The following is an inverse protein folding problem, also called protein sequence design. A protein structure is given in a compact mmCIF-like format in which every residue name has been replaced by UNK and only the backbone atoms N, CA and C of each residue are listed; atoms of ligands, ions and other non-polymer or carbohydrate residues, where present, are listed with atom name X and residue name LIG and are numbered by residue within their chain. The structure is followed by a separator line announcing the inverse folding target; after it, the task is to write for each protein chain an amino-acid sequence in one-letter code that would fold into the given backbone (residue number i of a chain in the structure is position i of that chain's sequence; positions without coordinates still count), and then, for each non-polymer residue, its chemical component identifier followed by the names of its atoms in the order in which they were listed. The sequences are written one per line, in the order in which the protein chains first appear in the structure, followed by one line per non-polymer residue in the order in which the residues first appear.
data_IF_315471889442
#
_entry.id   IF_315471889442
#
_cell.length_a   1.000
_cell.length_b   1.000
_cell.length_c   1.000
_cell.angle_alpha   90.00
_cell.angle_beta   90.00
_cell.angle_gamma   90.00
#
_symmetry.space_group_name_H-M   'P 1'
#
loop_
_entity.id
_entity.type
_entity.pdbx_description
1 polymer ?
#
# COMPACT_ATOMS: atom_id res chain seq x y z
N UNK A 1 -33.07 13.38 -15.73
CA UNK A 1 -32.97 12.05 -14.21
C UNK A 1 -33.00 12.83 -13.06
N UNK A 2 -34.24 12.93 -12.21
CA UNK A 2 -34.18 13.34 -11.28
C UNK A 2 -33.50 12.78 -9.56
N UNK A 3 -32.56 12.88 -8.70
CA UNK A 3 -31.89 11.68 -8.06
C UNK A 3 -33.42 12.64 -7.12
N UNK A 4 -33.53 11.20 -6.27
CA UNK A 4 -34.96 11.01 -5.42
C UNK A 4 -34.12 11.08 -3.90
N UNK A 5 -32.94 10.83 -3.66
CA UNK A 5 -32.28 10.53 -2.38
C UNK A 5 -30.91 11.06 -2.31
N UNK A 6 -30.86 11.64 -1.47
CA UNK A 6 -29.06 11.35 -1.32
C UNK A 6 -28.92 10.75 0.24
N UNK A 7 -27.94 9.79 -0.17
CA UNK A 7 -27.63 9.39 1.61
C UNK A 7 -26.30 9.67 1.82
N UNK A 8 -25.78 9.80 3.26
CA UNK A 8 -24.72 9.88 3.52
C UNK A 8 -24.03 8.52 4.27
N UNK A 9 -22.55 8.52 4.01
CA UNK A 9 -22.23 7.10 5.02
C UNK A 9 -20.38 7.70 5.66
N UNK A 10 -20.61 6.77 6.52
CA UNK A 10 -19.50 6.85 7.35
C UNK A 10 -19.11 6.01 8.22
N UNK A 11 -18.29 5.94 9.36
CA UNK A 11 -18.25 4.79 10.65
C UNK A 11 -19.17 4.58 11.45
N UNK A 12 -20.19 5.64 11.66
CA UNK A 12 -21.87 5.20 12.09
C UNK A 12 -22.49 3.71 11.22
N UNK A 13 -22.49 4.69 10.34
CA UNK A 13 -22.96 2.89 9.29
C UNK A 13 -22.41 1.94 9.19
N UNK A 14 -21.47 1.69 9.61
CA UNK A 14 -20.41 0.81 9.45
C UNK A 14 -20.55 -0.25 10.83
N UNK A 15 -21.20 1.05 12.20
CA UNK A 15 -21.10 0.12 13.62
C UNK A 15 -21.65 -1.03 13.52
N UNK A 16 -21.51 -2.26 13.85
CA UNK A 16 -21.77 -3.48 14.53
C UNK A 16 -21.83 -4.54 13.06
N UNK A 17 -21.39 -3.60 12.41
CA UNK A 17 -20.75 -4.70 11.10
C UNK A 17 -19.17 -4.93 11.20
N UNK A 18 -18.69 -6.39 10.40
CA UNK A 18 -17.62 -6.70 10.77
C UNK A 18 -16.83 -7.08 9.26
N UNK A 19 -15.68 -6.91 8.91
CA UNK A 19 -14.95 -7.16 7.55
C UNK A 19 -13.76 -7.89 7.95
N UNK A 20 -13.41 -8.86 6.91
CA UNK A 20 -11.92 -9.34 7.31
C UNK A 20 -10.73 -8.34 6.42
N UNK A 21 -10.93 -7.01 6.44
CA UNK A 21 -10.24 -6.43 5.95
C UNK A 21 -10.00 -5.06 6.67
N UNK A 22 -8.76 -5.37 6.91
CA UNK A 22 -8.13 -4.29 7.67
C UNK A 22 -7.81 -2.61 7.56
N UNK A 23 -8.02 -1.71 8.40
CA UNK A 23 -7.79 -0.29 7.99
C UNK A 23 -8.86 0.78 8.06
N UNK A 24 -9.13 1.56 8.84
CA UNK A 24 -10.90 2.58 8.57
C UNK A 24 -10.89 2.77 7.06
N UNK A 25 -10.05 3.18 6.34
CA UNK A 25 -10.89 3.40 4.78
C UNK A 25 -11.53 1.93 3.88
N UNK A 26 -11.14 0.42 4.63
CA UNK A 26 -11.71 -0.50 4.03
C UNK A 26 -13.28 -0.54 5.23
N UNK A 27 -13.36 -0.11 6.29
CA UNK A 27 -14.79 0.39 7.15
C UNK A 27 -15.46 0.97 6.97
N UNK A 28 -14.78 2.24 5.94
CA UNK A 28 -15.45 3.54 4.87
C UNK A 28 -16.30 3.06 4.07
N UNK A 29 -15.95 2.15 3.02
CA UNK A 29 -16.03 1.45 2.13
C UNK A 29 -17.22 0.30 2.37
N UNK A 30 -16.78 -0.39 3.39
CA UNK A 30 -18.34 -0.99 4.05
C UNK A 30 -19.62 -0.47 4.06
N UNK A 31 -19.43 0.69 5.00
CA UNK A 31 -20.54 1.20 5.21
C UNK A 31 -21.23 1.98 3.79
N UNK A 32 -20.15 2.85 2.40
CA UNK A 32 -21.19 2.68 1.83
C UNK A 32 -21.59 1.33 0.85
N UNK A 33 -21.32 0.25 1.20
CA UNK A 33 -21.51 -0.95 0.66
C UNK A 33 -22.94 -1.35 1.42
N UNK A 34 -23.07 -1.07 3.03
CA UNK A 34 -24.29 -1.28 3.91
C UNK A 34 -25.34 -0.27 3.74
N UNK A 35 -24.58 0.87 3.58
CA UNK A 35 -26.17 1.61 2.66
C UNK A 35 -27.00 1.51 1.48
N UNK A 36 -25.85 0.78 0.37
CA UNK A 36 -26.50 0.85 -0.62
C UNK A 36 -27.18 -0.66 -0.63
N UNK A 37 -27.09 -1.67 0.14
CA UNK A 37 -27.57 -2.76 0.07
C UNK A 37 -28.31 -2.77 0.60
N UNK A 38 -28.86 -2.08 1.80
CA UNK A 38 -29.88 -1.82 2.77
C UNK A 38 -31.27 -1.02 1.88
N UNK A 39 -30.79 0.14 1.17
CA UNK A 39 -31.48 0.72 0.53
C UNK A 39 -32.06 -0.03 -0.86
N UNK A 40 -31.49 -1.15 -1.04
CA UNK A 40 -31.86 -2.22 -2.29
C UNK A 40 -32.68 -3.41 -1.18
N UNK A 41 -32.72 -3.34 -0.06
CA UNK A 41 -33.66 -4.27 0.44
C UNK A 41 -33.87 -5.20 1.13
N UNK A 42 -31.93 -5.62 1.58
CA UNK A 42 -31.09 -6.48 1.79
C UNK A 42 -31.25 -6.12 3.28
N UNK A 43 -31.46 -7.25 4.26
CA UNK A 43 -31.27 -7.37 5.84
C UNK A 43 -29.95 -7.47 6.45
N UNK A 44 -29.74 -6.81 7.60
CA UNK A 44 -28.67 -6.72 8.39
C UNK A 44 -27.59 -7.76 8.30
N UNK A 45 -28.13 -9.26 8.60
CA UNK A 45 -27.88 -10.68 8.53
C UNK A 45 -27.23 -11.04 6.74
N UNK A 46 -27.72 -10.52 5.78
CA UNK A 46 -27.89 -10.78 4.41
C UNK A 46 -26.01 -10.02 4.00
N UNK A 47 -26.11 -8.73 4.60
CA UNK A 47 -25.16 -7.64 4.33
C UNK A 47 -24.15 -8.72 4.70
N UNK A 48 -24.16 -9.18 5.97
CA UNK A 48 -22.89 -9.30 6.99
C UNK A 48 -22.25 -10.47 6.50
N UNK A 49 -23.43 -11.44 6.17
CA UNK A 49 -23.27 -12.85 5.30
C UNK A 49 -22.13 -12.57 4.01
N UNK A 50 -22.68 -11.35 3.60
CA UNK A 50 -21.62 -11.18 1.92
C UNK A 50 -20.16 -10.53 2.79
N UNK A 51 -20.21 -9.76 3.51
CA UNK A 51 -19.14 -9.65 4.09
C UNK A 51 -18.56 -10.57 4.58
N UNK A 52 -18.56 -11.51 5.68
CA UNK A 52 -18.03 -12.80 5.81
C UNK A 52 -17.44 -13.27 4.66
N UNK A 53 -18.06 -13.44 3.92
CA UNK A 53 -17.82 -14.32 2.34
C UNK A 53 -16.45 -13.43 2.00
N UNK A 54 -16.35 -12.75 1.95
CA UNK A 54 -15.31 -11.22 1.34
C UNK A 54 -13.80 -12.09 1.52
N UNK A 55 -13.34 -12.44 0.42
CA UNK A 55 -11.99 -13.12 0.40
C UNK A 55 -11.09 -11.94 0.17
N UNK A 56 -11.51 -10.66 0.10
CA UNK A 56 -10.62 -9.51 -0.27
C UNK A 56 -10.32 -9.58 -1.91
N UNK A 57 -9.67 -8.70 -1.85
CA UNK A 57 -8.91 -7.98 -3.63
C UNK A 57 -7.70 -8.21 -3.54
N UNK A 58 -7.36 -8.87 -5.18
CA UNK A 58 -5.83 -8.45 -5.04
C UNK A 58 -5.31 -7.53 -5.48
N UNK A 59 -3.73 -7.32 -4.76
CA UNK A 59 -3.20 -6.50 -4.96
C UNK A 59 -3.92 -5.02 -4.05
N UNK A 60 -4.70 -5.34 -2.87
CA UNK A 60 -4.95 -4.79 -1.31
C UNK A 60 -4.77 -5.55 -0.51
N UNK A 61 -3.24 -4.80 -0.07
CA UNK A 61 -2.39 -5.69 1.22
C UNK A 61 -2.42 -7.05 0.98
N UNK A 62 -2.62 -7.78 -0.10
CA UNK A 62 -2.59 -9.52 -0.43
C UNK A 62 -1.01 -9.60 -0.24
N UNK A 63 -1.25 -10.32 0.91
CA UNK A 63 0.02 -11.11 1.62
C UNK A 63 0.01 -13.03 0.28
N UNK A 64 1.60 -11.91 -0.09
CA UNK A 64 2.05 -12.87 -1.76
C UNK A 64 2.83 -14.19 -0.57
N UNK A 65 3.29 -14.33 0.53
CA UNK A 65 3.98 -15.27 1.53
C UNK A 65 4.33 -14.62 2.30
N UNK A 66 5.29 -15.75 2.71
CA UNK A 66 6.21 -15.57 4.29
C UNK A 66 7.09 -16.55 4.09
N UNK A 67 8.36 -16.12 4.58
CA UNK A 67 9.98 -17.42 4.11
C UNK A 67 10.26 -16.20 4.98
N UNK A 68 11.22 -17.25 5.87
CA UNK A 68 12.39 -16.69 7.01
C UNK A 68 11.13 -15.97 8.31
N UNK A 69 10.25 -15.96 8.37
CA UNK A 69 9.65 -15.03 9.30
C UNK A 69 9.10 -13.43 8.62
N UNK A 70 9.45 -13.13 7.35
CA UNK A 70 9.04 -12.25 7.64
C UNK A 70 7.48 -12.52 5.91
N UNK A 71 6.98 -11.08 6.09
CA UNK A 71 5.59 -11.00 5.17
C UNK A 71 5.78 -10.61 4.24
N UNK A 72 5.44 -11.13 2.96
CA UNK A 72 5.34 -10.26 1.92
C UNK A 72 3.95 -9.54 1.56
N UNK A 73 3.69 -8.40 1.30
CA UNK A 73 2.33 -7.88 0.73
C UNK A 73 2.74 -6.92 -0.46
N UNK A 74 1.46 -6.77 -1.59
CA UNK A 74 1.44 -6.42 -2.67
C UNK A 74 0.40 -5.83 -2.52
N UNK A 75 0.38 -4.35 -2.97
CA UNK A 75 -0.71 -3.55 -2.72
C UNK A 75 -0.36 -2.13 -4.17
N UNK A 76 -1.51 -1.78 -4.53
CA UNK A 76 -1.88 -1.08 -5.41
C UNK A 76 -1.73 0.53 -5.58
N UNK A 77 -1.65 0.64 -4.00
CA UNK A 77 -0.99 2.31 -3.44
C UNK A 77 -0.24 3.12 -4.68
N UNK A 78 -0.54 4.04 -5.13
CA UNK A 78 0.41 5.15 -5.66
C UNK A 78 0.09 6.33 -5.52
N UNK A 79 -1.20 6.90 -4.79
CA UNK A 79 -1.38 7.62 -4.41
C UNK A 79 -1.08 8.20 -2.77
N UNK A 80 -0.30 9.74 -2.42
CA UNK A 80 0.09 9.56 -1.18
C UNK A 80 -0.97 9.16 0.11
N UNK A 81 -2.34 9.60 -0.60
CA UNK A 81 -3.36 9.12 0.51
C UNK A 81 -3.37 7.54 0.42
N UNK A 82 -3.57 6.50 -0.13
CA UNK A 82 -3.57 5.42 -0.22
C UNK A 82 -1.87 4.90 -0.02
N UNK A 83 -1.57 5.43 0.37
CA UNK A 83 -0.31 5.00 0.51
C UNK A 83 0.05 5.08 2.28
N UNK A 84 -0.80 6.14 2.90
CA UNK A 84 -0.98 6.81 3.98
C UNK A 84 -2.02 5.51 4.95
N UNK A 85 -2.86 5.40 4.28
CA UNK A 85 -3.92 4.37 5.11
C UNK A 85 -3.61 2.64 4.83
N UNK A 86 -3.15 2.90 3.77
CA UNK A 86 -2.01 1.53 3.70
C UNK A 86 -1.42 1.11 4.63
N UNK A 87 -0.20 1.79 4.78
CA UNK A 87 0.43 1.24 5.47
C UNK A 87 0.20 1.88 7.25
N UNK A 88 -0.86 2.33 7.45
CA UNK A 88 -1.37 2.26 9.03
C UNK A 88 -2.29 1.31 9.21
N UNK A 89 -2.42 0.95 8.20
CA UNK A 89 -3.50 -0.49 8.22
C UNK A 89 -2.58 -1.75 8.57
N UNK A 90 -1.44 -1.59 7.86
CA UNK A 90 -0.50 -2.66 7.63
C UNK A 90 -0.03 -2.10 9.51
N UNK A 91 0.15 -1.51 9.93
CA UNK A 91 0.60 -1.17 11.37
C UNK A 91 -0.39 -1.63 12.42
N UNK A 92 -2.02 -1.92 11.89
CA UNK A 92 -2.52 -1.65 12.47
C UNK A 92 -2.96 -3.24 12.89
N UNK A 93 -2.81 -4.22 11.64
CA UNK A 93 -2.35 -5.84 11.41
C UNK A 93 -1.51 -6.22 12.24
N UNK A 94 -0.42 -5.50 11.82
CA UNK A 94 1.22 -6.07 11.99
C UNK A 94 1.40 -5.26 13.39
N UNK A 95 0.98 -4.91 14.49
CA UNK A 95 1.85 -3.92 15.75
C UNK A 95 2.87 -4.87 16.35
N UNK A 96 4.10 -3.30 16.30
CA UNK A 96 5.34 -3.74 16.89
C UNK A 96 6.22 -4.29 15.63
N UNK A 97 5.44 -4.42 14.58
CA UNK A 97 6.95 -5.20 13.63
C UNK A 97 7.01 -4.11 12.48
N UNK A 98 8.59 -4.24 12.15
CA UNK A 98 9.36 -3.20 11.47
C UNK A 98 8.09 -3.24 9.80
N UNK A 99 7.94 -2.03 9.31
CA UNK A 99 7.60 -1.91 8.02
C UNK A 99 8.56 -1.77 7.07
N UNK A 100 8.61 -2.06 6.07
CA UNK A 100 9.80 -1.48 4.99
C UNK A 100 8.58 -1.65 3.94
N UNK A 101 8.46 -0.39 3.02
CA UNK A 101 8.05 0.30 1.79
C UNK A 101 8.88 0.17 0.94
N UNK A 102 8.61 -0.64 -0.56
CA UNK A 102 8.99 -1.16 -1.73
C UNK A 102 8.57 -0.24 -2.92
N UNK A 103 8.49 0.89 -3.01
CA UNK A 103 7.62 2.09 -3.77
C UNK A 103 8.40 1.84 -5.33
N UNK A 104 7.39 2.02 -6.24
CA UNK A 104 8.11 2.02 -7.93
C UNK A 104 6.80 2.95 -8.40
N UNK A 105 7.49 4.38 -8.74
CA UNK A 105 6.56 5.52 -9.00
C UNK A 105 6.96 5.33 -10.66
N UNK A 106 5.67 4.59 -10.88
CA UNK A 106 5.15 4.54 -12.51
C UNK A 106 4.07 5.02 -13.07
N UNK A 107 2.98 5.27 -12.13
CA UNK A 107 1.82 6.06 -12.87
C UNK A 107 1.99 7.57 -13.54
N UNK A 108 1.20 8.14 -14.26
CA UNK A 108 1.45 9.53 -14.98
C UNK A 108 1.46 10.16 -14.34
N UNK A 109 1.10 10.28 -12.94
CA UNK A 109 1.02 11.10 -11.67
C UNK A 109 2.38 10.85 -10.78
N UNK A 110 2.82 9.75 -10.74
CA UNK A 110 4.20 9.12 -9.91
C UNK A 110 4.82 9.83 -10.27
N UNK A 111 5.16 9.48 -11.74
CA UNK A 111 6.52 10.02 -12.55
C UNK A 111 6.67 11.18 -12.45
N UNK A 112 5.75 12.52 -12.05
CA UNK A 112 6.22 13.40 -11.71
C UNK A 112 6.18 14.12 -10.41
N UNK A 113 6.61 15.47 -10.44
CA UNK A 113 7.02 16.14 -9.10
C UNK A 113 5.33 16.74 -7.59
N UNK A 114 4.27 16.48 -8.98
CA UNK A 114 3.27 17.41 -7.68
C UNK A 114 2.90 16.32 -6.79
N UNK A 115 3.44 15.58 -6.14
CA UNK A 115 3.25 14.56 -5.33
C UNK A 115 4.55 14.62 -4.83
N UNK A 116 5.26 15.03 -4.78
CA UNK A 116 6.86 14.64 -4.23
C UNK A 116 6.98 14.68 -3.14
N UNK A 117 6.44 16.05 -2.03
CA UNK A 117 6.38 16.03 -0.76
C UNK A 117 5.52 14.77 -0.37
N UNK A 118 4.37 15.42 -0.43
CA UNK A 118 3.19 14.12 0.04
C UNK A 118 3.49 12.28 -0.28
N UNK A 119 4.00 12.41 -1.07
CA UNK A 119 4.93 11.04 -1.64
C UNK A 119 6.03 10.27 -0.42
N UNK A 120 7.00 11.91 0.08
CA UNK A 120 8.14 11.36 0.68
C UNK A 120 7.34 11.23 2.12
N UNK A 121 6.41 11.77 2.56
CA UNK A 121 5.95 12.27 4.04
C UNK A 121 5.17 10.50 3.99
N UNK A 122 3.99 9.94 3.29
CA UNK A 122 3.50 8.75 3.21
C UNK A 122 4.42 7.77 3.07
N UNK A 123 5.73 7.58 2.64
CA UNK A 123 6.85 6.61 2.53
C UNK A 123 7.48 6.40 3.89
N UNK A 124 7.59 8.08 4.62
CA UNK A 124 8.23 8.17 5.69
C UNK A 124 7.42 7.61 6.91
N UNK A 125 6.49 6.55 6.70
CA UNK A 125 5.75 6.31 7.87
C UNK A 125 6.04 4.68 7.92
N UNK A 126 6.70 4.03 7.01
CA UNK A 126 7.50 3.33 7.26
C UNK A 126 8.89 3.06 7.91
N UNK A 127 9.36 1.85 8.47
CA UNK A 127 10.56 1.82 9.24
C UNK A 127 11.72 2.05 8.02
N UNK A 128 11.39 1.45 6.93
CA UNK A 128 12.79 1.86 6.32
C UNK A 128 11.85 1.36 4.80
N UNK A 129 12.40 2.35 3.46
CA UNK A 129 12.33 2.79 2.45
C UNK A 129 12.99 2.51 1.24
N UNK A 130 12.30 1.89 0.07
CA UNK A 130 13.42 1.34 -1.05
C UNK A 130 12.42 2.33 -2.32
N UNK A 131 12.75 2.84 -3.35
CA UNK A 131 12.27 3.59 -4.23
C UNK A 131 13.61 3.35 -5.22
N UNK A 132 12.61 2.70 -6.41
CA UNK A 132 12.78 2.43 -7.44
C UNK A 132 13.43 3.56 -8.62
N UNK A 133 14.20 3.09 -9.62
CA UNK A 133 14.11 4.15 -10.68
C UNK A 133 12.53 4.21 -11.48
N UNK A 134 12.21 5.81 -11.71
CA UNK A 134 10.97 5.86 -12.60
C UNK A 134 11.84 5.64 -14.19
N UNK A 135 10.72 5.06 -14.54
CA UNK A 135 10.74 4.63 -16.18
C UNK A 135 10.11 5.67 -16.72
N UNK A 136 10.63 6.31 -18.20
CA UNK A 136 10.28 6.96 -18.95
C UNK A 136 10.16 8.62 -18.17
N UNK A 137 11.38 8.49 -17.34
CA UNK A 137 11.56 10.19 -16.97
C UNK A 137 11.96 10.94 -18.09
N UNK A 138 12.49 10.69 -19.20
CA UNK A 138 13.02 11.30 -19.88
C UNK A 138 12.16 12.38 -20.53
N UNK A 139 10.75 10.97 -20.98
CA UNK A 139 9.36 11.92 -21.95
C UNK A 139 8.98 13.22 -21.25
N UNK A 140 9.52 13.49 -19.93
CA UNK A 140 9.07 14.41 -18.87
C UNK A 140 9.91 15.88 -18.92
N UNK A 141 9.09 17.04 -19.01
CA UNK A 141 10.10 18.54 -18.62
C UNK A 141 11.12 18.13 -17.26
N UNK A 142 11.97 18.69 -17.24
CA UNK A 142 12.91 17.73 -15.96
C UNK A 142 12.21 19.10 -14.98
N UNK A 143 11.60 19.85 -14.97
CA UNK A 143 11.19 20.62 -14.02
C UNK A 143 9.93 20.25 -13.16
N UNK A 144 8.91 19.10 -14.22
CA UNK A 144 8.20 18.41 -13.41
C UNK A 144 8.47 16.92 -12.45
N UNK A 145 9.82 16.95 -12.81
CA UNK A 145 10.09 15.28 -13.16
C UNK A 145 10.22 14.90 -11.79
N UNK A 146 9.32 13.84 -10.71
CA UNK A 146 9.92 13.46 -9.48
C UNK A 146 11.40 13.65 -8.92
N UNK A 147 11.95 13.45 -8.04
CA UNK A 147 13.24 13.19 -7.99
C UNK A 147 12.85 12.20 -6.75
N UNK A 148 13.91 10.80 -7.08
CA UNK A 148 13.27 9.70 -6.18
C UNK A 148 14.86 9.87 -5.08
N UNK A 149 16.08 10.46 -5.24
CA UNK A 149 16.55 10.97 -4.56
C UNK A 149 16.92 11.61 -3.72
N UNK A 150 16.33 12.74 -4.07
CA UNK A 150 15.55 13.92 -2.84
C UNK A 150 14.68 13.06 -2.04
N UNK A 151 13.56 12.54 -2.55
CA UNK A 151 13.11 11.74 -1.46
C UNK A 151 13.36 10.92 -0.87
N UNK A 152 14.71 9.90 -0.83
CA UNK A 152 15.07 9.05 -0.07
C UNK A 152 16.44 10.26 0.95
N UNK A 153 16.81 10.95 0.13
CA UNK A 153 17.88 11.99 1.05
C UNK A 153 16.69 12.37 2.30
N UNK A 154 15.13 13.23 2.02
CA UNK A 154 14.53 13.32 2.91
C UNK A 154 14.41 12.79 3.74
N UNK A 155 14.30 11.19 3.70
CA UNK A 155 13.62 10.02 4.58
C UNK A 155 14.76 9.87 5.14
N UNK A 156 16.03 9.59 4.78
CA UNK A 156 16.91 9.82 5.88
C UNK A 156 17.51 10.94 6.80
N UNK A 157 17.09 12.13 6.58
CA UNK A 157 17.29 13.13 7.39
C UNK A 157 16.46 12.62 8.90
N UNK A 158 14.90 12.15 8.34
CA UNK A 158 14.30 12.02 9.65
C UNK A 158 14.51 10.34 9.93
N UNK A 159 15.94 10.25 10.17
CA UNK A 159 16.38 9.20 11.01
C UNK A 159 16.16 7.63 10.46
N UNK A 160 15.49 7.55 9.24
CA UNK A 160 15.10 6.20 8.72
C UNK A 160 15.77 5.28 7.44
N UNK A 161 16.45 4.44 7.27
CA UNK A 161 17.16 3.87 6.85
C UNK A 161 16.09 3.93 5.13
N UNK A 162 16.59 4.82 4.12
CA UNK A 162 16.18 4.52 2.51
C UNK A 162 16.69 4.72 1.53
N UNK A 163 16.56 3.69 0.74
CA UNK A 163 17.72 3.74 -0.76
C UNK A 163 16.94 4.11 -1.74
N UNK A 164 17.72 4.86 -2.76
CA UNK A 164 17.57 4.55 -4.23
C UNK A 164 17.81 3.59 -5.39
N UNK A 165 17.14 2.95 -6.01
CA UNK A 165 18.12 1.89 -6.58
C UNK A 165 17.38 1.64 -7.86
N UNK A 166 18.35 1.19 -8.91
CA UNK A 166 18.28 1.12 -10.30
C UNK A 166 16.93 -0.08 -10.74
N UNK A 167 16.37 -0.89 -10.05
CA UNK A 167 15.58 -1.85 -10.37
C UNK A 167 15.48 -3.01 -8.90
N UNK A 168 14.48 -3.84 -9.29
CA UNK A 168 14.25 -4.52 -8.28
C UNK A 168 15.03 -5.42 -7.77
N UNK A 169 16.27 -5.47 -8.49
CA UNK A 169 17.24 -6.71 -7.94
C UNK A 169 18.27 -6.45 -7.42
N UNK A 170 18.97 -5.21 -7.40
CA UNK A 170 19.31 -3.86 -6.32
C UNK A 170 18.91 -3.91 -5.52
N UNK A 171 17.53 -3.46 -5.12
CA UNK A 171 16.89 -3.70 -4.04
C UNK A 171 16.35 -4.52 -3.04
N UNK A 172 16.55 -5.91 -4.01
CA UNK A 172 16.45 -7.07 -3.17
C UNK A 172 18.20 -7.64 -2.69
N UNK A 173 19.02 -6.83 -3.13
CA UNK A 173 20.51 -7.12 -2.92
C UNK A 173 20.91 -6.12 -1.42
N UNK A 174 20.00 -5.12 -1.24
CA UNK A 174 20.84 -4.36 -0.60
C UNK A 174 19.68 -4.58 1.02
N UNK A 175 18.08 -4.97 0.73
CA UNK A 175 17.45 -5.21 1.60
C UNK A 175 17.39 -6.59 2.17
N UNK A 176 17.61 -7.65 1.52
CA UNK A 176 17.91 -8.75 2.09
C UNK A 176 18.44 -9.15 3.25
N UNK A 177 19.80 -8.21 3.29
CA UNK A 177 20.35 -8.48 4.47
C UNK A 177 20.16 -8.04 5.50
N UNK A 178 19.18 -7.09 5.58
CA UNK A 178 18.65 -5.99 6.31
C UNK A 178 17.73 -6.65 7.38
N UNK A 179 16.52 -7.47 6.74
CA UNK A 179 15.52 -8.18 7.11
C UNK A 179 15.79 -8.89 8.57
N UNK A 180 14.85 -8.72 9.30
CA UNK A 180 14.52 -9.65 10.45
C UNK A 180 13.23 -10.19 10.56
N UNK A 181 13.09 -11.66 11.02
CA UNK A 181 11.98 -12.40 11.66
C UNK A 181 11.41 -11.12 11.85
N UNK A 182 10.02 -11.52 11.83
CA UNK A 182 8.90 -10.38 12.14
C UNK A 182 8.54 -9.39 11.63
N UNK A 183 9.56 -9.31 10.02
CA UNK A 183 9.16 -8.31 9.85
C UNK A 183 8.37 -7.60 8.44
N UNK A 184 7.84 -6.85 8.11
CA UNK A 184 6.84 -6.97 6.73
C UNK A 184 7.10 -5.79 5.68
N UNK A 185 7.54 -6.49 4.93
CA UNK A 185 8.17 -5.81 3.46
C UNK A 185 6.49 -5.69 2.86
N UNK A 186 6.32 -4.39 2.61
CA UNK A 186 4.83 -3.97 1.49
C UNK A 186 5.42 -3.65 0.04
N UNK A 187 4.87 -3.39 -1.13
CA UNK A 187 5.52 -3.66 -2.16
C UNK A 187 3.88 -3.07 -2.76
N UNK A 188 4.83 -1.70 -3.56
CA UNK A 188 3.59 -0.58 -3.44
C UNK A 188 3.96 -0.47 -4.89
N UNK A 189 3.51 -0.43 -5.74
CA UNK A 189 3.73 -0.13 -7.81
C UNK A 189 1.85 -0.77 -8.29
N UNK A 190 1.62 0.38 -9.40
CA UNK A 190 0.51 -0.45 -10.50
C UNK A 190 0.83 -0.78 -11.22
N UNK A 191 2.33 -1.66 -11.32
CA UNK A 191 2.92 -2.40 -12.41
C UNK A 191 3.27 -3.48 -11.82
N UNK A 192 3.87 -4.30 -12.76
CA UNK A 192 4.33 -5.89 -12.04
C UNK A 192 5.68 -5.67 -11.02
N UNK A 193 6.29 -4.76 -11.56
CA UNK A 193 7.63 -4.44 -10.26
C UNK A 193 8.15 -5.58 -10.28
N UNK A 194 8.81 -6.27 -11.71
CA UNK A 194 9.46 -6.69 -12.01
C UNK A 194 9.76 -7.97 -11.42
N UNK A 195 8.35 -8.67 -10.90
CA UNK A 195 8.00 -9.75 -9.86
C UNK A 195 8.83 -9.74 -8.63
N UNK A 196 9.27 -8.73 -8.20
CA UNK A 196 9.95 -8.65 -6.85
C UNK A 196 9.40 -9.52 -5.52
N UNK A 197 8.34 -9.73 -5.04
CA UNK A 197 7.85 -10.38 -4.72
C UNK A 197 8.04 -12.01 -4.41
N UNK A 198 8.16 -12.37 -6.19
CA UNK A 198 8.48 -13.79 -6.15
C UNK A 198 9.56 -13.97 -5.70
N UNK A 199 10.89 -13.09 -6.39
CA UNK A 199 12.04 -13.06 -6.40
C UNK A 199 12.34 -12.86 -4.80
N UNK A 200 11.88 -11.93 -4.09
CA UNK A 200 12.11 -11.61 -2.62
C UNK A 200 11.96 -13.06 -2.06
N UNK A 201 10.72 -13.73 -2.09
CA UNK A 201 10.01 -14.96 -1.57
C UNK A 201 11.20 -15.95 -1.64
N UNK A 202 11.48 -16.23 -2.61
CA UNK A 202 12.54 -17.15 -3.69
C UNK A 202 13.98 -16.73 -2.65
N UNK A 203 14.17 -15.84 -2.44
CA UNK A 203 15.67 -15.13 -1.80
C UNK A 203 15.68 -15.85 -0.02
N UNK A 204 14.63 -15.29 0.03
CA UNK A 204 14.37 -15.47 1.81
C UNK A 204 13.89 -17.00 2.12
N UNK A 205 13.87 -17.96 0.96
CA UNK A 205 13.38 -19.14 1.68
C UNK A 205 14.90 -20.20 1.47
N UNK A 206 16.04 -19.28 0.82
CA UNK A 206 17.28 -20.34 1.03
C UNK A 206 18.23 -19.12 2.09
N UNK A 207 17.98 -18.92 2.94
CA UNK A 207 18.77 -18.47 4.21
C UNK A 207 17.96 -19.19 5.20
#
# INVERSE_FOLDING_TARGET
MLFRSVKYFGLPEFAGYRIPLTGEHNQRNAAAVAVCATELGLSRQQIQAGFDSFTGIKRRMEVRGEAAGVTVLDDFAHHPTALVETIRAIRQKYPQRRVWALFEPRSNTTRRNVFQRELTESLALADGVYVTRVDRLNELPEHERLNPEQMVATIRQLGKPAEYSANAEAILSSLTPQLRQGDVVAVFSNGKFDGIHDKLLARLSRV
#
